data_IF_600270350491
#
_entry.id   IF_600270350491
#
_cell.length_a   1.000
_cell.length_b   1.000
_cell.length_c   1.000
_cell.angle_alpha   90.00
_cell.angle_beta   90.00
_cell.angle_gamma   90.00
#
_symmetry.space_group_name_H-M   'P 1'
#
loop_
_entity.id
_entity.type
_entity.pdbx_description
1 polymer ?
#
# COMPACT_ATOMS: atom_id res chain seq x y z
N UNK A 1 -6.95 -37.41 26.42
CA UNK A 1 -7.67 -36.28 25.20
C UNK A 1 -7.46 -36.17 24.30
N UNK A 2 -9.18 -36.23 23.26
CA UNK A 2 -9.02 -36.32 21.54
C UNK A 2 -8.59 -35.28 21.14
N UNK A 3 -8.72 -34.87 19.57
CA UNK A 3 -8.12 -33.94 18.58
C UNK A 3 -8.93 -32.60 19.00
N UNK A 4 -10.70 -32.92 19.43
CA UNK A 4 -11.12 -31.73 19.22
C UNK A 4 -11.38 -31.38 21.04
N UNK A 5 -10.99 -31.90 21.82
CA UNK A 5 -10.82 -31.70 22.68
C UNK A 5 -9.35 -30.85 23.04
N UNK A 6 -8.35 -30.86 22.31
CA UNK A 6 -7.20 -30.09 21.87
C UNK A 6 -8.18 -28.85 20.91
N UNK A 7 -8.80 -28.94 20.13
CA UNK A 7 -9.19 -27.89 19.71
C UNK A 7 -10.27 -26.70 20.42
N UNK A 8 -10.94 -27.37 21.26
CA UNK A 8 -11.95 -26.53 22.44
C UNK A 8 -11.05 -25.69 22.80
N UNK A 9 -9.69 -26.69 23.28
CA UNK A 9 -9.10 -25.74 25.08
C UNK A 9 -8.08 -24.52 24.42
N UNK A 10 -7.61 -24.84 22.61
CA UNK A 10 -6.50 -23.82 22.47
C UNK A 10 -7.43 -23.19 21.69
N UNK A 11 -8.11 -23.11 21.05
CA UNK A 11 -9.07 -22.31 20.00
C UNK A 11 -10.35 -21.55 20.29
N UNK A 12 -10.95 -22.16 21.73
CA UNK A 12 -11.84 -21.66 22.28
C UNK A 12 -13.08 -22.04 21.03
N UNK A 13 -13.12 -23.23 20.65
CA UNK A 13 -14.15 -23.88 19.74
C UNK A 13 -14.46 -22.74 18.50
N UNK A 14 -13.39 -22.03 18.59
CA UNK A 14 -13.21 -21.11 16.95
C UNK A 14 -13.65 -21.97 15.40
N UNK A 15 -14.41 -21.47 14.40
CA UNK A 15 -14.56 -22.17 13.32
C UNK A 15 -13.13 -22.76 12.65
N UNK A 16 -13.35 -23.98 11.98
CA UNK A 16 -11.95 -24.19 11.06
C UNK A 16 -11.75 -23.33 10.32
N UNK A 17 -12.60 -22.31 9.27
CA UNK A 17 -12.26 -21.57 8.22
C UNK A 17 -11.65 -20.47 8.78
N UNK A 18 -12.35 -20.02 9.83
CA UNK A 18 -12.36 -18.50 10.58
C UNK A 18 -10.75 -18.48 10.52
N UNK A 19 -10.44 -20.06 11.65
CA UNK A 19 -8.79 -20.05 12.06
C UNK A 19 -7.78 -20.06 11.09
N UNK A 20 -7.96 -21.10 9.80
CA UNK A 20 -7.50 -20.97 8.83
C UNK A 20 -6.89 -20.19 8.15
N UNK A 21 -8.23 -19.13 8.10
CA UNK A 21 -8.14 -18.16 6.84
C UNK A 21 -7.74 -16.91 8.02
N UNK A 22 -7.55 -16.74 9.45
CA UNK A 22 -7.32 -15.98 10.29
C UNK A 22 -5.15 -15.94 10.47
N UNK A 23 -4.89 -17.24 10.82
CA UNK A 23 -3.63 -17.30 10.71
C UNK A 23 -3.18 -18.27 9.61
N UNK A 24 -3.59 -18.93 8.56
CA UNK A 24 -2.67 -18.93 7.38
C UNK A 24 -3.12 -18.75 5.89
N UNK A 25 -4.37 -17.76 5.77
CA UNK A 25 -4.79 -17.15 4.60
C UNK A 25 -4.96 -18.54 3.38
N UNK A 26 -5.60 -19.54 4.73
CA UNK A 26 -6.01 -20.79 3.10
C UNK A 26 -5.31 -21.99 3.14
N UNK A 27 -4.17 -22.04 4.12
CA UNK A 27 -3.21 -22.87 4.39
C UNK A 27 -3.50 -23.47 5.80
N UNK A 28 -3.75 -24.53 6.18
CA UNK A 28 -4.09 -25.52 7.58
C UNK A 28 -2.70 -25.80 8.26
N UNK A 29 -1.47 -25.89 8.00
CA UNK A 29 -0.38 -26.10 7.91
C UNK A 29 0.50 -24.77 8.24
N UNK A 30 0.53 -23.58 7.63
CA UNK A 30 0.95 -22.20 7.69
C UNK A 30 -0.01 -21.79 9.18
N UNK A 31 -1.42 -21.56 9.09
CA UNK A 31 -2.49 -21.55 10.11
C UNK A 31 -1.62 -22.33 11.04
N UNK A 32 -1.55 -23.44 11.84
CA UNK A 32 -1.65 -23.71 12.70
C UNK A 32 0.05 -23.74 13.24
N UNK A 33 1.04 -23.52 12.52
CA UNK A 33 2.54 -23.40 13.13
C UNK A 33 2.17 -21.40 13.38
N UNK A 34 1.48 -20.47 12.77
CA UNK A 34 1.46 -19.13 13.16
C UNK A 34 0.63 -19.25 14.24
N UNK A 35 -0.38 -20.32 14.78
CA UNK A 35 -0.61 -20.17 15.80
C UNK A 35 -0.23 -21.01 16.84
N UNK A 36 0.63 -21.80 16.49
CA UNK A 36 1.40 -22.12 17.97
C UNK A 36 2.54 -21.71 18.50
N UNK A 37 2.56 -20.41 17.17
CA UNK A 37 3.60 -19.62 17.59
C UNK A 37 3.51 -18.42 18.00
N UNK A 38 2.40 -18.16 18.14
CA UNK A 38 1.98 -16.84 18.89
C UNK A 38 1.64 -17.20 20.73
N UNK A 39 1.40 -18.98 20.70
CA UNK A 39 0.87 -19.05 22.01
C UNK A 39 2.06 -19.16 23.00
N UNK A 40 1.78 -18.96 24.23
CA UNK A 40 3.12 -19.06 25.33
C UNK A 40 3.40 -20.59 25.10
N UNK A 41 5.03 -20.58 25.54
CA UNK A 41 5.87 -22.01 25.84
C UNK A 41 7.23 -21.89 26.50
N UNK A 42 7.22 -23.11 26.86
CA UNK A 42 8.43 -22.73 27.48
C UNK A 42 9.02 -24.41 27.42
N UNK A 43 10.48 -24.10 26.34
CA UNK A 43 10.96 -25.45 26.05
C UNK A 43 10.22 -26.64 25.41
N UNK A 44 8.91 -25.74 24.25
CA UNK A 44 8.28 -26.66 23.73
C UNK A 44 7.10 -27.25 24.59
N UNK A 45 6.88 -26.43 25.83
CA UNK A 45 5.62 -27.44 26.71
C UNK A 45 4.88 -26.00 26.20
N UNK A 46 3.75 -26.50 26.26
CA UNK A 46 2.24 -25.64 26.15
C UNK A 46 1.79 -24.79 27.09
N UNK A 47 1.81 -23.78 27.68
CA UNK A 47 0.85 -23.33 29.00
C UNK A 47 -0.90 -24.01 28.68
N UNK A 48 -1.53 -24.62 29.33
CA UNK A 48 -2.41 -25.25 29.67
C UNK A 48 -3.52 -24.02 30.42
N UNK A 49 -2.95 -23.59 31.33
CA UNK A 49 -3.42 -22.77 32.64
C UNK A 49 -2.54 -21.77 33.05
N UNK A 50 -1.95 -22.15 34.29
CA UNK A 50 -0.88 -21.47 35.17
C UNK A 50 0.61 -22.67 34.67
N UNK A 51 1.56 -21.79 34.81
CA UNK A 51 3.05 -22.56 34.48
C UNK A 51 3.03 -23.40 35.84
N UNK A 52 2.50 -22.97 37.00
CA UNK A 52 2.09 -24.13 37.99
C UNK A 52 1.59 -25.23 37.89
N UNK A 53 0.36 -25.25 37.72
CA UNK A 53 -0.37 -26.47 37.13
C UNK A 53 0.28 -27.24 35.78
N UNK A 54 0.96 -26.37 34.56
CA UNK A 54 1.56 -26.80 33.82
C UNK A 54 2.64 -27.98 34.33
N UNK A 55 3.48 -27.37 35.10
CA UNK A 55 4.73 -28.36 35.43
C UNK A 55 4.35 -29.42 36.13
N UNK A 56 3.23 -28.98 37.44
CA UNK A 56 2.41 -30.31 37.76
C UNK A 56 2.13 -31.00 37.37
N UNK A 57 1.76 -31.18 36.03
CA UNK A 57 0.83 -31.95 35.41
C UNK A 57 1.87 -33.58 34.96
N UNK A 58 1.55 -34.44 35.25
CA UNK A 58 2.53 -36.17 35.07
C UNK A 58 3.07 -35.97 33.63
N UNK A 59 2.24 -35.57 32.84
CA UNK A 59 2.30 -35.27 31.11
C UNK A 59 2.41 -34.09 30.96
N UNK A 60 3.31 -32.82 30.80
CA UNK A 60 3.24 -32.02 30.50
C UNK A 60 2.86 -31.83 28.35
N UNK A 61 1.94 -31.00 28.34
CA UNK A 61 1.30 -31.22 26.71
C UNK A 61 2.94 -30.54 25.86
N UNK A 62 3.18 -31.34 24.81
CA UNK A 62 4.46 -30.71 23.93
C UNK A 62 3.82 -29.96 22.69
N UNK A 63 4.27 -28.87 22.37
CA UNK A 63 3.94 -28.14 21.17
C UNK A 63 3.69 -29.48 19.69
N UNK A 64 4.24 -30.21 19.76
CA UNK A 64 4.85 -31.08 18.30
C UNK A 64 3.27 -32.13 18.67
N UNK A 65 2.62 -32.34 20.02
CA UNK A 65 2.01 -33.15 20.07
C UNK A 65 0.18 -32.13 19.96
N UNK A 66 0.55 -31.06 19.82
CA UNK A 66 -0.99 -30.03 20.06
C UNK A 66 -0.88 -29.69 18.50
N UNK A 67 0.34 -29.65 17.85
CA UNK A 67 0.69 -29.39 16.06
C UNK A 67 -0.09 -30.30 15.23
N UNK A 68 0.21 -31.93 15.69
CA UNK A 68 -0.47 -33.07 15.07
C UNK A 68 -1.97 -33.05 15.40
N UNK A 69 -2.20 -33.01 16.66
CA UNK A 69 -4.06 -32.94 16.88
C UNK A 69 -4.65 -31.72 15.79
N UNK A 70 -4.04 -30.68 16.07
CA UNK A 70 -4.34 -29.45 15.54
C UNK A 70 -4.83 -29.72 14.05
N UNK A 71 -3.71 -29.88 13.37
CA UNK A 71 -3.65 -30.04 12.18
C UNK A 71 -4.42 -31.61 11.35
N UNK A 72 -4.66 -32.94 12.54
CA UNK A 72 -5.32 -33.73 11.91
C UNK A 72 -6.79 -33.31 12.44
N UNK A 73 -7.41 -32.68 13.00
CA UNK A 73 -8.71 -32.21 13.20
C UNK A 73 -8.97 -31.32 12.04
N UNK A 74 -8.36 -30.75 11.35
CA UNK A 74 -8.54 -29.62 10.06
C UNK A 74 -8.47 -30.65 9.18
N UNK A 75 -7.99 -31.83 9.18
CA UNK A 75 -7.67 -32.49 8.03
C UNK A 75 -9.25 -33.06 7.79
N UNK A 76 -9.73 -33.94 8.83
CA UNK A 76 -10.64 -34.35 9.41
C UNK A 76 -12.12 -33.60 8.75
N UNK A 77 -11.67 -32.29 9.26
CA UNK A 77 -12.83 -31.39 8.79
C UNK A 77 -12.56 -30.24 7.28
N UNK A 78 -11.87 -31.44 6.44
CA UNK A 78 -11.11 -30.27 5.14
C UNK A 78 -12.57 -29.56 4.49
N UNK A 79 -13.43 -30.38 4.24
CA UNK A 79 -14.39 -29.81 3.74
C UNK A 79 -15.44 -29.13 4.16
N UNK A 80 -15.31 -28.87 5.66
CA UNK A 80 -16.18 -27.36 6.20
C UNK A 80 -15.71 -26.08 6.23
N UNK A 81 -14.43 -26.16 5.87
CA UNK A 81 -13.33 -24.71 5.65
C UNK A 81 -12.44 -24.23 4.26
N UNK A 82 -12.78 -25.07 3.39
CA UNK A 82 -11.87 -25.30 2.24
C UNK A 82 -12.90 -24.42 1.46
N UNK A 83 -14.17 -24.73 1.79
CA UNK A 83 -15.10 -23.95 0.20
C UNK A 83 -15.24 -22.61 0.73
N UNK A 84 -15.04 -22.40 2.08
CA UNK A 84 -15.57 -20.80 2.93
C UNK A 84 -14.13 -19.56 2.45
N UNK A 85 -12.82 -20.89 2.32
CA UNK A 85 -11.81 -20.17 2.34
C UNK A 85 -11.60 -19.31 0.55
N UNK A 86 -12.57 -19.99 -0.01
CA UNK A 86 -12.43 -19.39 -1.67
C UNK A 86 -13.86 -17.72 -1.30
N UNK A 87 -14.73 -18.26 -0.28
CA UNK A 87 -15.55 -16.88 -0.24
C UNK A 87 -14.98 -15.57 0.47
N UNK A 88 -14.05 -16.06 1.21
CA UNK A 88 -12.75 -15.18 2.27
C UNK A 88 -11.79 -14.90 1.62
N UNK A 89 -11.26 -15.28 0.23
CA UNK A 89 -10.46 -14.70 -0.69
C UNK A 89 -11.59 -13.57 -1.41
N UNK A 90 -12.85 -14.11 -1.91
CA UNK A 90 -13.38 -13.15 -3.01
C UNK A 90 -13.47 -12.39 -2.30
N UNK A 91 -14.18 -11.98 -0.87
CA UNK A 91 -14.58 -10.81 -0.06
C UNK A 91 -13.39 -9.92 -0.28
N UNK A 92 -12.22 -10.52 0.58
CA UNK A 92 -10.90 -9.53 0.86
C UNK A 92 -10.47 -8.96 -0.53
N UNK A 93 -11.00 -9.42 -1.85
CA UNK A 93 -10.65 -9.14 -2.99
C UNK A 93 -11.73 -7.26 -3.22
N UNK A 94 -12.72 -7.81 -2.72
CA UNK A 94 -13.81 -6.76 -3.12
C UNK A 94 -13.36 -5.55 -2.12
N UNK A 95 -13.06 -5.80 -1.04
CA UNK A 95 -12.72 -4.75 0.11
C UNK A 95 -11.52 -3.94 -0.01
N UNK A 96 -10.67 -4.85 -0.48
CA UNK A 96 -9.18 -4.00 -1.22
C UNK A 96 -9.42 -2.92 -2.39
N UNK A 97 -10.52 -3.66 -3.31
CA UNK A 97 -11.03 -3.33 -4.53
C UNK A 97 -11.94 -1.74 -4.06
N UNK A 98 -12.55 -2.20 -3.11
CA UNK A 98 -13.24 -0.41 -2.86
C UNK A 98 -12.29 0.46 -1.74
N UNK A 99 -11.46 0.03 -1.41
CA UNK A 99 -10.78 0.76 -0.24
C UNK A 99 -9.36 1.26 -1.41
N UNK A 100 -8.85 0.74 -2.03
CA UNK A 100 -8.31 1.35 -3.36
C UNK A 100 -9.35 2.43 -4.03
N UNK A 101 -10.40 2.12 -4.69
CA UNK A 101 -10.77 3.02 -5.47
C UNK A 101 -11.34 4.33 -4.32
N UNK A 102 -11.58 4.15 -3.16
CA UNK A 102 -11.71 4.94 -2.51
C UNK A 102 -10.74 6.34 -1.98
N UNK A 103 -9.52 5.57 -1.86
CA UNK A 103 -8.02 6.17 -1.87
C UNK A 103 -8.15 6.88 -2.98
N UNK A 104 -8.16 6.61 -4.08
CA UNK A 104 -8.50 7.33 -5.91
C UNK A 104 -8.82 8.19 -5.75
N UNK A 105 -10.06 8.39 -5.41
CA UNK A 105 -11.16 9.45 -5.24
C UNK A 105 -10.89 10.70 -4.51
N UNK A 106 -10.38 9.95 -3.18
CA UNK A 106 -9.64 11.07 -2.40
C UNK A 106 -8.78 11.66 -2.60
N UNK A 107 -7.75 11.64 -3.47
CA UNK A 107 -6.54 11.78 -4.35
C UNK A 107 -6.80 12.91 -5.47
N UNK A 108 -8.02 12.82 -5.63
CA UNK A 108 -8.13 13.47 -6.94
C UNK A 108 -9.51 14.22 -6.51
N UNK A 109 -10.03 14.13 -5.45
CA UNK A 109 -10.99 15.08 -4.93
C UNK A 109 -9.70 16.37 -4.19
N UNK A 110 -8.59 16.09 -3.51
CA UNK A 110 -7.70 16.98 -3.06
C UNK A 110 -6.44 17.50 -4.05
N UNK A 111 -6.65 16.56 -5.17
CA UNK A 111 -5.90 17.54 -6.15
C UNK A 111 -6.79 18.51 -7.21
N UNK A 112 -8.12 17.88 -7.12
CA UNK A 112 -9.06 19.52 -7.62
C UNK A 112 -9.02 20.60 -7.02
N UNK A 113 -8.79 20.46 -5.26
CA UNK A 113 -9.01 21.50 -4.42
C UNK A 113 -8.15 22.33 -4.98
N UNK A 114 -6.95 21.71 -4.84
CA UNK A 114 -5.44 22.62 -5.04
C UNK A 114 -5.65 23.82 -6.58
N UNK A 115 -6.19 22.57 -7.71
CA UNK A 115 -6.21 23.36 -8.97
C UNK A 115 -7.21 24.24 -8.72
N UNK A 116 -7.92 24.42 -8.04
CA UNK A 116 -9.71 25.45 -7.72
C UNK A 116 -8.93 26.97 -6.66
N UNK A 117 -7.86 26.18 -6.10
CA UNK A 117 -7.12 27.22 -4.77
C UNK A 117 -5.97 28.06 -5.75
N UNK A 118 -5.54 27.33 -6.71
CA UNK A 118 -4.41 28.51 -8.09
C UNK A 118 -5.05 29.28 -8.84
N UNK A 119 -6.46 28.27 -9.22
CA UNK A 119 -6.63 29.03 -10.05
C UNK A 119 -7.48 30.71 -9.60
N UNK A 120 -7.90 30.46 -8.67
CA UNK A 120 -8.33 31.57 -7.66
C UNK A 120 -7.23 32.79 -7.05
N UNK A 121 -6.30 32.33 -6.88
CA UNK A 121 -5.01 32.94 -6.46
C UNK A 121 -4.82 33.61 -7.95
N UNK A 122 -4.86 32.91 -9.11
CA UNK A 122 -4.24 33.55 -10.41
C UNK A 122 -5.39 34.80 -10.58
N UNK A 123 -6.37 34.32 -10.59
CA UNK A 123 -7.75 35.50 -10.93
C UNK A 123 -7.25 36.80 -9.79
N UNK A 124 -7.00 36.11 -9.05
CA UNK A 124 -6.82 37.68 -7.83
C UNK A 124 -5.84 38.16 -8.12
N UNK A 125 -4.55 37.64 -8.67
CA UNK A 125 -3.29 38.20 -9.43
C UNK A 125 -4.10 39.23 -10.39
N UNK A 126 -4.69 38.04 -11.32
CA UNK A 126 -4.71 38.90 -12.56
C UNK A 126 -5.21 40.21 -12.79
N UNK A 127 -6.35 40.05 -11.79
CA UNK A 127 -7.52 40.87 -11.70
C UNK A 127 -6.73 42.52 -10.70
N UNK A 128 -5.72 42.26 -9.77
CA UNK A 128 -5.09 43.03 -9.13
C UNK A 128 -3.81 43.98 -10.47
N UNK A 129 -3.93 43.18 -11.59
CA UNK A 129 -2.65 43.70 -12.62
C UNK A 129 -3.34 44.51 -13.64
N UNK A 130 -4.73 44.23 -13.99
CA UNK A 130 -5.39 44.91 -14.78
C UNK A 130 -6.63 46.26 -14.53
N UNK A 131 -6.76 46.20 -12.85
CA UNK A 131 -7.03 47.55 -12.36
C UNK A 131 -6.09 48.56 -11.88
N UNK A 132 -5.11 48.36 -11.93
CA UNK A 132 -3.29 49.23 -12.15
C UNK A 132 -3.33 49.78 -13.70
N UNK A 133 -4.24 49.35 -14.53
CA UNK A 133 -3.62 50.12 -16.27
C UNK A 133 -4.74 51.13 -16.56
N UNK A 134 -5.88 51.99 -15.77
CA UNK A 134 -7.10 52.98 -15.27
C UNK A 134 -6.45 54.09 -15.20
N UNK A 135 -5.17 54.78 -15.74
CA UNK A 135 -4.79 55.93 -15.57
C UNK A 135 -4.56 56.73 -17.08
N UNK A 136 -5.69 57.60 -17.65
CA UNK A 136 -5.10 57.76 -18.76
C UNK A 136 -4.77 59.04 -18.30
N UNK A 137 -3.22 59.21 -18.13
CA UNK A 137 -2.37 60.84 -18.15
C UNK A 137 -2.06 61.15 -20.19
N UNK A 138 -2.85 61.53 -20.59
CA UNK A 138 -2.61 62.93 -21.15
C UNK A 138 -1.32 62.76 -22.46
N UNK A 139 -1.87 62.66 -23.77
CA UNK A 139 -1.24 63.45 -24.79
C UNK A 139 -0.49 64.59 -24.25
N UNK A 140 1.06 64.52 -24.91
CA UNK A 140 1.13 65.90 -24.70
C UNK A 140 2.46 65.50 -25.75
N UNK A 141 2.66 66.43 -26.91
CA UNK A 141 2.77 66.65 -28.35
C UNK A 141 4.69 66.21 -28.68
N UNK A 142 4.88 66.08 -29.93
CA UNK A 142 5.79 66.59 -30.41
C UNK A 142 6.93 67.24 -29.52
N UNK A 143 8.28 67.22 -29.92
CA UNK A 143 9.06 67.73 -30.47
C UNK A 143 10.14 67.44 -30.93
N UNK A 144 9.98 66.97 -32.45
CA UNK A 144 11.75 66.49 -33.09
C UNK A 144 12.86 66.79 -32.68
N UNK A 145 13.38 66.14 -32.91
CA UNK A 145 15.23 66.80 -32.94
C UNK A 145 15.44 65.48 -33.49
N UNK A 146 16.14 65.67 -34.96
CA UNK A 146 17.42 65.43 -36.21
C UNK A 146 18.47 65.13 -35.01
N UNK A 147 19.28 64.22 -34.79
CA UNK A 147 20.68 64.48 -35.37
C UNK A 147 21.46 63.02 -35.59
N UNK A 148 22.20 62.59 -36.27
CA UNK A 148 22.42 61.75 -37.43
C UNK A 148 23.91 61.57 -36.69
N UNK A 149 24.10 59.63 -36.74
CA UNK A 149 25.77 59.48 -37.43
C UNK A 149 25.80 58.35 -36.44
N UNK A 150 26.35 57.15 -37.79
CA UNK A 150 27.25 56.71 -37.28
C UNK A 150 27.26 55.42 -36.28
N UNK A 151 26.75 53.89 -37.10
CA UNK A 151 27.65 52.61 -38.16
C UNK A 151 28.59 52.22 -36.93
N UNK A 152 28.88 50.72 -37.36
CA UNK A 152 29.09 49.45 -37.37
C UNK A 152 28.65 48.41 -37.03
N UNK A 153 28.93 47.60 -38.36
CA UNK A 153 28.62 46.32 -38.56
C UNK A 153 28.79 45.23 -37.46
N UNK A 154 28.53 44.26 -37.46
CA UNK A 154 28.97 43.24 -37.46
C UNK A 154 27.74 41.65 -36.59
N UNK A 155 27.24 40.94 -37.78
CA UNK A 155 27.12 39.40 -37.50
C UNK A 155 27.69 38.65 -37.69
N UNK A 156 28.60 37.25 -37.59
CA UNK A 156 27.80 36.44 -37.28
C UNK A 156 28.31 35.62 -36.03
N UNK A 157 27.98 34.54 -35.32
CA UNK A 157 27.89 32.80 -35.89
C UNK A 157 27.30 32.20 -35.11
N UNK A 158 26.53 31.12 -35.29
CA UNK A 158 26.42 29.99 -34.97
C UNK A 158 27.00 29.40 -34.47
N UNK A 159 27.11 28.37 -33.15
CA UNK A 159 27.25 27.45 -32.64
C UNK A 159 26.41 26.41 -32.23
N UNK A 160 26.04 25.39 -33.02
CA UNK A 160 25.69 23.71 -33.15
C UNK A 160 26.32 23.24 -32.22
N UNK A 161 25.92 22.16 -31.68
CA UNK A 161 25.78 20.37 -31.43
C UNK A 161 25.17 20.28 -29.64
N UNK A 162 24.85 18.90 -29.52
CA UNK A 162 24.77 18.17 -30.59
C UNK A 162 23.88 17.04 -29.62
N UNK A 163 23.06 15.90 -30.49
CA UNK A 163 22.78 14.94 -29.71
C UNK A 163 23.13 14.00 -28.73
N UNK A 164 22.69 13.88 -27.67
CA UNK A 164 22.49 12.78 -26.19
C UNK A 164 22.16 11.51 -27.08
N UNK A 165 23.14 10.69 -27.74
CA UNK A 165 22.56 9.06 -27.40
C UNK A 165 22.80 8.85 -26.10
N UNK A 166 22.11 7.78 -25.85
CA UNK A 166 22.48 6.64 -24.88
C UNK A 166 22.79 5.75 -25.40
N UNK A 167 24.09 5.23 -25.33
CA UNK A 167 24.82 3.73 -25.76
C UNK A 167 24.10 2.89 -25.08
N UNK A 168 23.70 1.76 -25.71
CA UNK A 168 23.82 0.21 -25.60
C UNK A 168 23.33 -0.25 -24.14
N UNK A 169 23.19 -1.50 -23.97
CA UNK A 169 23.80 -2.98 -24.94
C UNK A 169 22.77 -4.04 -25.50
N UNK A 170 23.43 -4.56 -26.49
CA UNK A 170 22.95 -5.38 -26.62
C UNK A 170 23.61 -6.66 -25.89
N UNK A 171 22.08 -7.93 -25.59
CA UNK A 171 22.94 -9.35 -25.21
C UNK A 171 21.43 -10.45 -25.90
N UNK A 172 22.43 -10.66 -26.96
CA UNK A 172 22.14 -11.97 -27.42
C UNK A 172 21.95 -12.92 -26.39
N UNK A 173 21.50 -13.88 -26.18
CA UNK A 173 21.04 -15.26 -25.32
C UNK A 173 20.30 -15.90 -25.68
N UNK A 174 19.66 -16.77 -26.53
CA UNK A 174 20.63 -18.23 -27.00
C UNK A 174 19.63 -18.94 -27.27
N UNK A 175 20.19 -19.69 -28.22
CA UNK A 175 18.72 -20.85 -28.94
C UNK A 175 19.71 -21.99 -28.95
#
# INVERSE_FOLDING_TARGET
>A
MNTKDYWKLFTNDQSPADFVWQYGRGDSIVAVEAFLQSYPNFMGIMRTGSWKETFASEEPLHRDTLRFALRFFLEERRSDWENKIEEYRYLEKQKTAETKAQQDARALAEALTRIEEDAHKSLETGVATITDLETPERLSEYTESTDAMSDSEVSPEDDYSPDLYPNAPDETAGI
#
